data_IF_135529474545
#
_entry.id   IF_135529474545
#
_cell.length_a   1.000
_cell.length_b   1.000
_cell.length_c   1.000
_cell.angle_alpha   90.00
_cell.angle_beta   90.00
_cell.angle_gamma   90.00
#
_symmetry.space_group_name_H-M   'P 1'
#
loop_
_entity.id
_entity.type
_entity.pdbx_description
1 polymer ?
#
# COMPACT_ATOMS: atom_id res chain seq x y z
N UNK A 1 4.46 43.09 -33.56
CA UNK A 1 4.70 43.58 -32.44
C UNK A 1 3.61 43.14 -31.91
N UNK A 2 3.82 42.04 -30.67
CA UNK A 2 2.88 42.15 -29.28
C UNK A 2 3.30 40.73 -28.85
N UNK A 3 3.87 40.66 -27.69
CA UNK A 3 4.14 39.86 -26.58
C UNK A 3 2.72 39.56 -26.07
N UNK A 4 2.45 38.08 -25.50
CA UNK A 4 2.48 37.86 -23.76
C UNK A 4 2.24 36.19 -24.04
N UNK A 5 3.13 35.91 -22.63
CA UNK A 5 3.58 34.48 -22.39
C UNK A 5 1.92 33.92 -21.69
N UNK A 6 2.07 32.52 -21.75
CA UNK A 6 0.97 32.13 -20.53
C UNK A 6 1.72 30.73 -20.39
N UNK A 7 1.94 30.16 -18.98
CA UNK A 7 2.43 29.09 -18.81
C UNK A 7 0.96 28.57 -18.45
N UNK A 8 1.39 26.86 -19.07
CA UNK A 8 0.64 25.60 -18.38
C UNK A 8 1.07 24.49 -17.91
N UNK A 9 1.03 23.99 -17.08
CA UNK A 9 1.75 22.61 -16.59
C UNK A 9 0.75 21.62 -17.16
N UNK A 10 1.25 20.45 -18.02
CA UNK A 10 0.80 19.19 -17.61
C UNK A 10 1.65 17.82 -17.56
N UNK A 11 1.67 18.13 -16.24
CA UNK A 11 2.58 16.68 -15.77
C UNK A 11 1.67 14.99 -16.49
N UNK A 12 2.73 14.33 -17.31
CA UNK A 12 2.15 13.50 -17.76
C UNK A 12 2.68 12.16 -16.70
N UNK A 13 1.33 11.39 -16.27
CA UNK A 13 1.64 10.42 -15.95
C UNK A 13 0.75 9.34 -16.54
N UNK A 14 1.33 8.75 -17.20
CA UNK A 14 0.35 7.39 -18.11
C UNK A 14 0.56 6.42 -17.21
N UNK A 15 -0.77 5.66 -16.42
CA UNK A 15 -0.37 4.73 -16.40
C UNK A 15 -2.04 3.70 -16.26
N UNK A 16 -2.60 3.37 -17.11
CA UNK A 16 -3.56 2.42 -17.66
C UNK A 16 -3.55 0.88 -16.81
N UNK A 17 -4.55 0.97 -15.77
CA UNK A 17 -5.08 0.02 -15.33
C UNK A 17 -6.39 -0.40 -15.28
N UNK A 18 -7.18 -1.01 -15.57
CA UNK A 18 -8.75 -1.36 -15.42
C UNK A 18 -8.94 -1.98 -14.54
N UNK A 19 -8.14 -2.52 -13.34
CA UNK A 19 -8.49 -3.44 -12.30
C UNK A 19 -8.28 -2.88 -10.83
N UNK A 20 -8.73 -1.45 -11.04
CA UNK A 20 -8.30 -0.65 -9.60
C UNK A 20 -10.11 -0.59 -8.80
N UNK A 21 -10.93 -0.84 -9.41
CA UNK A 21 -12.54 -0.91 -8.88
C UNK A 21 -12.68 -1.48 -7.79
N UNK A 22 -11.96 -2.44 -6.87
CA UNK A 22 -12.58 -2.90 -5.75
C UNK A 22 -11.85 -2.07 -4.32
N UNK A 23 -10.29 -1.59 -4.47
CA UNK A 23 -9.84 -0.66 -3.12
C UNK A 23 -10.97 0.90 -3.77
N UNK A 24 -11.00 0.83 -4.57
CA UNK A 24 -11.43 2.58 -4.53
C UNK A 24 -12.03 2.51 -3.64
N UNK A 25 -13.02 1.81 -2.85
CA UNK A 25 -13.95 2.34 -1.53
C UNK A 25 -12.74 2.70 -0.52
N UNK A 26 -11.57 2.12 -0.16
CA UNK A 26 -11.24 2.96 0.63
C UNK A 26 -10.13 3.54 0.75
N UNK A 27 -9.70 4.46 -0.59
CA UNK A 27 -8.55 4.85 -0.73
C UNK A 27 -8.30 6.19 0.13
N UNK A 28 -7.73 6.67 1.03
CA UNK A 28 -7.20 7.46 1.90
C UNK A 28 -7.51 8.74 0.60
N UNK A 29 -7.32 10.22 1.94
CA UNK A 29 -7.57 11.41 0.90
C UNK A 29 -5.99 12.15 1.03
N UNK A 30 -5.07 11.96 -0.15
CA UNK A 30 -3.65 12.03 -0.18
C UNK A 30 -3.83 13.71 -0.43
N UNK A 31 -4.62 14.34 -0.49
CA UNK A 31 -4.70 15.66 -0.22
C UNK A 31 -4.41 16.18 0.84
N UNK A 32 -4.67 15.42 1.84
CA UNK A 32 -4.45 15.79 3.49
C UNK A 32 -3.41 15.24 4.30
N UNK A 33 -2.44 14.08 3.68
CA UNK A 33 -1.71 13.47 3.71
C UNK A 33 -0.64 14.09 3.57
N UNK A 34 0.85 14.27 4.41
CA UNK A 34 1.57 14.49 4.12
C UNK A 34 2.57 13.76 3.05
N UNK A 35 3.51 14.33 3.11
CA UNK A 35 4.90 13.53 1.67
C UNK A 35 4.77 12.14 2.06
N UNK A 36 5.28 12.34 3.00
CA UNK A 36 6.05 10.93 3.61
C UNK A 36 4.84 9.78 3.34
N UNK A 37 3.82 9.83 4.27
CA UNK A 37 2.22 9.09 4.26
C UNK A 37 1.94 8.81 2.93
N UNK A 38 1.92 10.04 1.93
CA UNK A 38 1.74 9.76 0.36
C UNK A 38 2.85 9.31 -0.37
N UNK A 39 3.64 9.17 0.30
CA UNK A 39 4.91 8.14 -0.85
C UNK A 39 4.76 6.78 -0.01
N UNK A 40 4.37 6.14 1.25
CA UNK A 40 4.03 5.17 1.77
C UNK A 40 3.41 4.67 0.74
N UNK A 41 1.82 5.11 0.84
CA UNK A 41 0.50 4.53 0.60
C UNK A 41 1.32 4.30 -0.94
N UNK A 42 1.45 5.11 -2.21
CA UNK A 42 2.45 4.83 -3.28
C UNK A 42 3.29 3.33 -3.20
N UNK A 43 4.39 3.51 -2.28
CA UNK A 43 5.24 1.74 -2.10
C UNK A 43 4.24 0.83 -1.90
N UNK A 44 2.88 0.99 -1.06
CA UNK A 44 2.12 0.47 -0.63
C UNK A 44 1.36 -0.57 -1.23
N UNK A 45 0.79 0.34 -3.02
CA UNK A 45 -0.03 0.19 -4.54
C UNK A 45 0.92 0.10 -5.14
N UNK A 46 2.04 0.14 -5.16
CA UNK A 46 2.25 -0.15 -6.40
C UNK A 46 3.64 -0.83 -6.62
N UNK A 47 3.41 -2.07 -6.14
CA UNK A 47 5.02 -3.22 -5.85
C UNK A 47 4.55 -3.88 -6.99
N UNK A 48 6.09 -5.01 -6.89
CA UNK A 48 6.48 -5.69 -8.24
C UNK A 48 5.22 -7.15 -8.62
N UNK A 49 4.33 -7.06 -7.30
CA UNK A 49 2.44 -8.17 -8.01
C UNK A 49 2.05 -7.92 -6.95
N UNK A 50 1.00 -8.18 -7.44
CA UNK A 50 -1.13 -7.95 -6.96
C UNK A 50 -1.36 -8.31 -5.72
N UNK A 51 -0.71 -9.44 -5.44
CA UNK A 51 -0.96 -10.23 -4.56
C UNK A 51 -0.41 -9.13 -3.47
N UNK A 52 0.92 -9.13 -3.26
CA UNK A 52 1.57 -7.99 -2.30
C UNK A 52 0.44 -6.67 -2.15
N UNK A 53 0.26 -6.28 -2.86
CA UNK A 53 -0.58 -5.06 -3.43
C UNK A 53 -1.95 -4.56 -2.87
N UNK A 54 -2.19 -5.85 -2.79
CA UNK A 54 -4.14 -5.77 -2.50
C UNK A 54 -3.59 -6.61 -0.68
N UNK A 55 -2.54 -6.98 0.01
CA UNK A 55 -2.36 -7.29 1.06
C UNK A 55 -1.78 -6.10 1.37
N UNK A 56 -0.81 -5.68 1.44
CA UNK A 56 -0.34 -4.27 2.41
C UNK A 56 -1.09 -2.93 1.96
N UNK A 57 -1.78 -2.67 0.80
CA UNK A 57 -2.08 -1.47 0.09
C UNK A 57 -3.76 -1.54 0.88
N UNK A 58 -3.67 -3.08 1.12
CA UNK A 58 -5.49 -2.97 2.07
C UNK A 58 -5.33 -2.75 3.34
N UNK A 59 -4.02 -3.03 4.10
CA UNK A 59 -3.77 -2.68 5.19
C UNK A 59 -3.38 -1.48 5.40
N UNK A 60 -2.84 -0.88 5.11
CA UNK A 60 -2.03 0.55 4.68
C UNK A 60 -3.56 1.82 4.44
N UNK A 61 -4.12 1.32 3.42
CA UNK A 61 -5.11 2.41 3.10
C UNK A 61 -5.83 2.73 4.09
N UNK A 62 -6.46 2.23 5.07
CA UNK A 62 -7.54 2.77 6.18
C UNK A 62 -6.87 3.07 7.44
N UNK A 63 -5.38 3.12 7.58
CA UNK A 63 -4.60 3.09 8.91
C UNK A 63 -3.64 4.29 8.63
N UNK A 64 -3.63 4.36 7.36
CA UNK A 64 -2.60 5.38 6.94
C UNK A 64 -2.59 6.89 7.83
N UNK A 65 -3.77 7.65 8.12
CA UNK A 65 -4.01 8.99 8.65
C UNK A 65 -3.39 9.02 10.02
N UNK A 66 -4.05 7.73 10.43
CA UNK A 66 -3.98 7.64 12.34
C UNK A 66 -2.34 7.01 12.65
N UNK A 67 -1.66 6.35 11.53
CA UNK A 67 -0.25 6.27 11.83
C UNK A 67 0.19 7.20 12.59
N UNK A 68 1.23 6.58 13.95
CA UNK A 68 2.15 7.49 14.25
C UNK A 68 3.11 7.29 13.23
N UNK A 69 4.44 8.07 13.41
CA UNK A 69 5.32 8.31 13.30
C UNK A 69 6.34 7.09 13.26
N UNK A 70 6.46 6.49 15.02
CA UNK A 70 7.16 5.16 15.12
C UNK A 70 6.60 4.12 14.19
N UNK A 71 5.21 4.16 14.01
CA UNK A 71 4.29 2.71 12.86
C UNK A 71 4.65 3.53 11.77
N UNK A 72 4.71 4.52 11.03
CA UNK A 72 5.23 4.60 10.17
C UNK A 72 7.01 4.19 9.78
N UNK A 73 7.76 4.77 10.71
CA UNK A 73 8.79 3.84 10.22
C UNK A 73 8.87 2.93 10.61
N UNK A 74 8.12 1.98 11.30
CA UNK A 74 7.90 0.10 11.39
C UNK A 74 7.36 -0.31 10.06
N UNK A 75 6.85 0.86 9.28
CA UNK A 75 6.09 0.21 8.02
C UNK A 75 7.40 0.46 6.70
N UNK A 76 8.07 1.55 6.83
CA UNK A 76 8.72 1.54 5.98
C UNK A 76 9.85 0.57 5.85
N UNK A 77 10.03 0.15 7.15
CA UNK A 77 11.27 -1.14 7.37
C UNK A 77 10.52 -2.30 6.54
N UNK A 78 9.09 -2.83 6.65
CA UNK A 78 8.24 -3.92 6.39
C UNK A 78 8.61 -3.68 4.84
N UNK A 79 8.37 -2.52 4.18
CA UNK A 79 8.91 -2.28 2.31
C UNK A 79 10.12 -2.14 2.55
N UNK A 80 10.88 -2.21 3.29
CA UNK A 80 11.98 -2.60 2.50
C UNK A 80 12.20 -3.79 2.45
N UNK A 81 11.33 -4.77 2.36
CA UNK A 81 11.71 -6.56 2.60
C UNK A 81 11.59 -6.93 1.30
N UNK A 82 11.78 -7.82 0.11
CA UNK A 82 11.61 -8.77 -0.63
C UNK A 82 10.03 -8.78 -1.34
N UNK A 83 9.61 -8.47 -1.75
CA UNK A 83 8.12 -8.60 -2.19
C UNK A 83 7.34 -10.10 -1.99
N UNK A 84 8.57 -10.81 -2.93
CA UNK A 84 8.15 -12.52 -2.70
C UNK A 84 8.06 -12.86 -1.65
N UNK A 85 9.36 -12.68 -0.57
CA UNK A 85 8.85 -13.03 0.77
C UNK A 85 7.64 -12.55 1.17
N UNK A 86 7.72 -11.28 1.12
CA UNK A 86 6.21 -10.75 2.07
C UNK A 86 4.74 -11.80 1.38
N UNK A 87 5.19 -11.50 0.29
CA UNK A 87 4.05 -12.63 -0.41
C UNK A 87 4.05 -13.91 0.39
N UNK A 88 4.68 -14.49 0.32
CA UNK A 88 5.00 -15.86 1.06
C UNK A 88 5.01 -15.73 2.81
N UNK A 89 5.04 -14.95 3.51
CA UNK A 89 5.52 -14.51 4.68
C UNK A 89 3.55 -14.40 5.24
N UNK A 90 2.68 -13.28 4.63
CA UNK A 90 1.76 -13.13 4.69
C UNK A 90 0.65 -13.98 4.29
N UNK A 91 0.94 -15.00 3.14
CA UNK A 91 -0.10 -15.80 2.51
C UNK A 91 -0.08 -16.88 3.30
N UNK A 92 1.54 -16.97 4.71
CA UNK A 92 1.52 -18.36 5.32
C UNK A 92 1.67 -19.53 4.92
N UNK A 93 2.34 -18.97 3.22
CA UNK A 93 3.61 -20.01 2.90
C UNK A 93 4.75 -20.45 3.40
N UNK A 94 5.12 -19.47 3.56
CA UNK A 94 6.52 -19.77 4.68
C UNK A 94 6.31 -18.95 6.11
N UNK A 95 6.86 -19.33 7.39
CA UNK A 95 7.01 -18.73 8.26
C UNK A 95 7.96 -17.62 8.43
N UNK A 96 7.43 -16.18 9.30
CA UNK A 96 8.32 -15.38 9.13
C UNK A 96 9.51 -15.36 10.38
N UNK A 97 10.96 -15.07 9.31
CA UNK A 97 11.86 -15.00 10.44
C UNK A 97 11.82 -14.44 12.07
N UNK A 98 12.51 -15.16 12.73
CA UNK A 98 12.08 -13.87 14.03
C UNK A 98 12.86 -12.86 14.18
N UNK A 99 13.85 -12.49 13.55
CA UNK A 99 14.38 -10.65 13.32
C UNK A 99 13.69 -9.82 12.35
N UNK A 100 12.32 -10.64 12.12
CA UNK A 100 11.76 -9.85 10.92
C UNK A 100 9.98 -9.94 11.83
N UNK A 101 9.86 -10.35 12.96
CA UNK A 101 8.83 -10.82 14.02
C UNK A 101 8.54 -9.90 14.84
N UNK A 102 8.55 -8.29 13.71
CA UNK A 102 8.22 -7.01 14.61
C UNK A 102 6.81 -6.98 14.58
N UNK A 103 6.20 -5.82 15.72
CA UNK A 103 4.68 -5.59 16.09
C UNK A 103 4.08 -5.04 14.67
N UNK A 104 4.84 -4.43 13.74
CA UNK A 104 4.24 -3.98 12.65
C UNK A 104 3.71 -5.43 11.58
N UNK A 105 5.22 -5.74 11.59
CA UNK A 105 4.88 -7.42 10.80
C UNK A 105 3.80 -8.61 10.75
N UNK A 106 3.66 -8.38 12.34
CA UNK A 106 2.64 -9.54 13.19
C UNK A 106 1.21 -8.49 12.79
N UNK A 107 0.82 -7.23 13.16
CA UNK A 107 0.02 -6.47 13.02
C UNK A 107 -0.63 -6.93 10.73
N UNK A 108 0.57 -6.75 10.33
CA UNK A 108 0.14 -6.98 8.71
C UNK A 108 -0.31 -8.14 8.38
N UNK A 109 0.14 -8.94 9.27
CA UNK A 109 0.01 -10.97 8.71
C UNK A 109 -1.64 -11.14 9.46
N UNK A 110 -1.77 -10.51 10.88
CA UNK A 110 -3.20 -10.84 11.52
C UNK A 110 -4.26 -10.06 10.41
N UNK A 111 -4.37 -8.98 9.99
CA UNK A 111 -5.05 -8.03 8.89
C UNK A 111 -5.23 -8.78 7.51
N UNK A 112 -3.95 -9.43 7.10
CA UNK A 112 -3.60 -10.31 5.85
C UNK A 112 -4.67 -11.68 5.82
N UNK A 113 -4.43 -12.66 7.27
CA UNK A 113 -5.43 -13.69 7.29
C UNK A 113 -5.99 -13.16 8.28
N UNK A 114 -7.06 -12.01 7.82
CA UNK A 114 -8.23 -12.23 8.46
C UNK A 114 -9.17 -12.75 7.44
N UNK A 115 -10.08 -13.77 8.02
CA UNK A 115 -10.60 -14.65 7.00
C UNK A 115 -12.22 -13.61 6.40
N UNK A 116 -12.83 -12.91 7.44
CA UNK A 116 -13.26 -11.48 6.67
C UNK A 116 -12.63 -10.63 5.53
N UNK A 117 -11.75 -10.61 5.41
CA UNK A 117 -10.59 -9.69 4.50
C UNK A 117 -10.48 -10.74 3.21
N UNK A 118 -10.19 -12.16 3.52
CA UNK A 118 -10.11 -13.38 2.53
C UNK A 118 -11.08 -13.49 1.63
N UNK A 119 -12.25 -13.45 2.47
CA UNK A 119 -13.64 -13.53 1.86
C UNK A 119 -13.74 -11.96 1.27
N UNK A 120 -13.61 -11.33 1.65
CA UNK A 120 -13.81 -9.86 0.45
C UNK A 120 -12.67 -9.88 -0.61
N UNK A 121 -11.59 -10.57 -0.49
CA UNK A 121 -10.58 -10.43 -1.53
C UNK A 121 -11.28 -11.80 -2.81
N UNK A 122 -11.81 -12.40 -2.47
CA UNK A 122 -12.70 -13.52 -3.27
C UNK A 122 -13.47 -14.15 -3.42
N UNK A 123 -14.53 -12.93 -3.23
CA UNK A 123 -15.78 -12.80 -3.20
C UNK A 123 -16.16 -11.82 -4.31
N UNK A 124 -15.18 -11.06 -4.61
CA UNK A 124 -15.87 -10.61 -6.19
C UNK A 124 -16.17 -11.65 -7.42
N UNK A 125 -17.34 -12.38 -7.41
CA UNK A 125 -17.56 -12.52 -8.44
C UNK A 125 -18.88 -11.78 -9.18
#
# INVERSE_FOLDING_TARGET
>A
MRAIGHLRHGTKHNHTLQGWNAMEARTPDLSRLDTRRRKIYYRATHRGTHETDVLIGGFVAPRLEGMTEAQLDALEAVMDLPDADLADWLSGRRPVPESLNTPMMREIMADATDPARLAAIRGGK
#
